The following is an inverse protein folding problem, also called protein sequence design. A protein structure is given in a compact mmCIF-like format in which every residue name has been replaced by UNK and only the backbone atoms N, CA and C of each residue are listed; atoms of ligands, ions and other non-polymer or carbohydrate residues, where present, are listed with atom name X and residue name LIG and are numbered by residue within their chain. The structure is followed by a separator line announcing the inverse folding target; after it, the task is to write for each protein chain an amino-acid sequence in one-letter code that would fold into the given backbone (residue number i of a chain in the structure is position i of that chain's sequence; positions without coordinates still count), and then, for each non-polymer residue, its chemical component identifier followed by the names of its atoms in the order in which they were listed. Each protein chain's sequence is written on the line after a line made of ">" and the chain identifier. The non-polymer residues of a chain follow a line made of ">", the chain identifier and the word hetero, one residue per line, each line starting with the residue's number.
data_IF_065510481682
#
_entry.id   IF_065510481682
#
_cell.length_a   1.000
_cell.length_b   1.000
_cell.length_c   1.000
_cell.angle_alpha   90.00
_cell.angle_beta   90.00
_cell.angle_gamma   90.00
#
_symmetry.space_group_name_H-M   'P 1'
#
loop_
_entity.id
_entity.type
_entity.pdbx_description
1 polymer ?
#
# COMPACT_ATOMS: atom_id res chain seq x y z
N UNK A 1 10.99 3.90 -14.24
CA UNK A 1 9.19 3.91 -14.34
C UNK A 1 8.72 3.26 -15.85
N UNK A 2 9.56 3.21 -16.50
CA UNK A 2 8.36 2.95 -18.42
C UNK A 2 7.55 1.04 -17.45
N UNK A 3 8.69 0.20 -16.75
CA UNK A 3 8.65 -1.08 -16.75
C UNK A 3 6.97 -0.88 -15.83
N UNK A 4 6.95 -0.05 -15.28
CA UNK A 4 5.69 -0.31 -14.32
C UNK A 4 4.59 0.39 -14.89
N UNK A 5 4.83 1.69 -15.62
CA UNK A 5 3.96 2.22 -16.60
C UNK A 5 2.95 0.82 -17.89
N UNK A 6 4.35 0.51 -18.26
CA UNK A 6 4.00 -1.24 -19.48
C UNK A 6 3.11 -1.97 -18.45
N UNK A 7 3.43 -2.45 -17.32
CA UNK A 7 2.84 -3.73 -16.63
C UNK A 7 1.55 -2.87 -16.17
N UNK A 8 1.22 -1.46 -15.52
CA UNK A 8 0.01 -1.38 -15.21
C UNK A 8 -1.34 -0.98 -16.41
N UNK A 9 -0.37 -0.62 -17.69
CA UNK A 9 -1.43 -0.45 -18.95
C UNK A 9 -1.70 -1.95 -19.25
N UNK A 10 -1.23 -2.93 -18.63
CA UNK A 10 -2.36 -4.23 -19.59
C UNK A 10 -3.18 -4.97 -18.27
N UNK A 11 -3.16 -4.31 -17.24
CA UNK A 11 -4.27 -3.70 -16.20
C UNK A 11 -5.88 -4.13 -17.42
N UNK A 12 -6.56 -4.57 -16.94
CA UNK A 12 -8.24 -4.91 -17.19
C UNK A 12 -8.79 -4.33 -16.41
N UNK A 13 -9.92 -3.18 -16.56
CA UNK A 13 -10.81 -3.01 -15.72
C UNK A 13 -12.14 -3.32 -16.02
N UNK A 14 -12.88 -3.97 -15.24
CA UNK A 14 -14.42 -4.88 -15.46
C UNK A 14 -15.18 -5.22 -14.58
N UNK A 15 -16.37 -5.77 -15.03
CA UNK A 15 -17.22 -6.79 -14.04
C UNK A 15 -15.79 -7.88 -13.25
N UNK A 16 -16.43 -7.95 -12.18
CA UNK A 16 -15.75 -9.16 -11.20
C UNK A 16 -16.03 -10.53 -11.54
N UNK A 17 -16.82 -10.31 -12.38
CA UNK A 17 -17.41 -12.39 -12.49
C UNK A 17 -16.90 -12.29 -13.58
N UNK A 18 -15.97 -11.65 -14.38
CA UNK A 18 -15.48 -11.92 -15.57
C UNK A 18 -14.14 -12.39 -15.36
N UNK A 19 -13.67 -13.72 -15.70
CA UNK A 19 -12.61 -13.97 -15.62
C UNK A 19 -10.96 -12.68 -16.27
N UNK A 20 -11.40 -12.39 -16.93
CA UNK A 20 -10.34 -11.50 -17.99
C UNK A 20 -10.17 -10.02 -16.77
N UNK A 21 -10.90 -9.88 -16.02
CA UNK A 21 -10.65 -8.74 -15.03
C UNK A 21 -9.62 -8.68 -14.94
N UNK A 22 -8.75 -7.65 -14.13
CA UNK A 22 -8.14 -7.57 -12.83
C UNK A 22 -8.50 -6.07 -12.32
N UNK A 23 -9.08 -5.89 -12.61
CA UNK A 23 -9.45 -4.37 -11.42
C UNK A 23 -10.85 -3.98 -11.50
N UNK A 24 -11.61 -4.53 -10.40
CA UNK A 24 -13.24 -4.06 -9.74
C UNK A 24 -13.15 -2.91 -9.41
N UNK A 25 -14.61 -2.27 -9.31
CA UNK A 25 -15.37 -1.19 -9.20
C UNK A 25 -14.42 -0.92 -7.52
N UNK A 26 -14.57 0.43 -7.21
CA UNK A 26 -14.98 0.98 -6.06
C UNK A 26 -15.97 0.28 -5.50
N UNK A 27 -16.30 0.46 -4.36
CA UNK A 27 -17.39 -0.49 -3.68
C UNK A 27 -18.33 0.70 -3.43
N UNK A 28 -18.01 1.92 -3.25
CA UNK A 28 -19.35 2.87 -3.11
C UNK A 28 -19.07 4.36 -3.86
N UNK A 29 -19.64 4.89 -3.74
CA UNK A 29 -20.09 6.14 -4.82
C UNK A 29 -19.21 7.43 -3.52
N UNK A 30 -19.12 6.92 -2.73
CA UNK A 30 -18.62 7.79 -1.47
C UNK A 30 -17.44 7.62 -1.30
N UNK A 31 -16.81 6.19 -1.63
CA UNK A 31 -14.97 5.74 -1.32
C UNK A 31 -14.59 6.49 -2.55
N UNK A 32 -15.14 6.26 -3.45
CA UNK A 32 -14.78 6.88 -4.95
C UNK A 32 -14.44 8.74 -4.89
N UNK A 33 -15.56 8.89 -4.03
CA UNK A 33 -15.13 10.54 -4.13
C UNK A 33 -14.02 10.60 -3.40
N UNK A 34 -14.01 10.12 -2.22
CA UNK A 34 -12.91 10.14 -1.49
C UNK A 34 -11.11 9.86 -1.87
N UNK A 35 -11.28 8.59 -3.07
CA UNK A 35 -9.93 8.99 -3.49
C UNK A 35 -10.45 9.60 -4.71
N UNK A 36 -11.17 9.91 -5.55
CA UNK A 36 -10.57 11.81 -6.70
C UNK A 36 -10.30 11.91 -5.53
N UNK A 37 -10.79 12.54 -4.65
CA UNK A 37 -10.34 13.96 -3.71
C UNK A 37 -8.96 13.77 -3.37
N UNK A 38 -8.49 12.57 -2.88
CA UNK A 38 -7.14 12.93 -1.93
C UNK A 38 -6.07 12.46 -3.25
N UNK A 39 -6.54 11.55 -4.49
CA UNK A 39 -5.59 12.04 -5.59
C UNK A 39 -5.44 13.32 -6.12
N UNK A 40 -6.56 14.10 -6.29
CA UNK A 40 -6.54 15.77 -6.83
C UNK A 40 -5.19 16.88 -5.88
N UNK A 41 -5.65 16.15 -4.91
CA UNK A 41 -4.72 16.90 -3.55
C UNK A 41 -2.72 16.89 -4.39
N UNK A 42 -2.66 15.41 -5.06
CA UNK A 42 -1.54 15.04 -5.47
C UNK A 42 -1.10 16.41 -6.53
N UNK A 43 -2.24 16.01 -7.45
CA UNK A 43 -2.01 17.37 -7.93
C UNK A 43 -2.01 18.72 -8.02
N UNK A 44 -2.63 19.12 -7.13
CA UNK A 44 -2.33 20.63 -6.57
C UNK A 44 -1.34 20.90 -5.64
N UNK A 45 -0.34 19.85 -5.07
CA UNK A 45 0.56 19.71 -4.57
C UNK A 45 1.74 19.63 -5.33
N UNK A 46 1.26 19.39 -6.81
CA UNK A 46 3.07 19.41 -7.40
C UNK A 46 3.35 18.48 -7.57
N UNK A 47 2.54 17.05 -7.29
CA UNK A 47 3.17 15.83 -7.57
C UNK A 47 2.75 15.66 -9.42
N UNK A 48 3.77 14.58 -10.25
CA UNK A 48 3.11 13.95 -11.20
C UNK A 48 2.27 12.57 -11.48
N UNK A 49 1.20 13.47 -12.29
CA UNK A 49 0.23 11.85 -12.29
C UNK A 49 0.14 11.39 -13.50
N UNK A 50 0.69 10.17 -13.23
CA UNK A 50 0.14 9.04 -14.71
C UNK A 50 -0.84 8.22 -14.31
N UNK A 51 -1.85 8.08 -15.76
CA UNK A 51 -3.15 7.15 -15.23
C UNK A 51 -2.88 6.34 -16.31
N UNK A 52 -3.30 4.93 -16.04
CA UNK A 52 -3.27 4.30 -16.86
C UNK A 52 -4.20 4.28 -18.16
N UNK A 53 -3.97 4.27 -19.45
CA UNK A 53 -5.37 4.17 -20.49
C UNK A 53 -5.75 3.00 -20.58
N UNK A 54 -6.76 3.13 -20.14
CA UNK A 54 -7.77 1.11 -19.84
C UNK A 54 -9.12 1.52 -20.65
N UNK A 55 -10.03 0.91 -20.98
CA UNK A 55 -11.54 1.07 -20.76
C UNK A 55 -12.09 1.32 -19.69
N UNK A 56 -12.48 2.17 -19.22
CA UNK A 56 -13.72 2.15 -18.25
C UNK A 56 -15.19 1.27 -18.73
N UNK A 57 -15.70 1.23 -17.81
CA UNK A 57 -17.56 0.93 -17.97
C UNK A 57 -18.28 2.08 -17.49
N UNK A 58 -18.91 2.15 -18.39
CA UNK A 58 -20.05 2.85 -18.48
C UNK A 58 -20.65 3.78 -16.82
N UNK A 59 -20.90 2.33 -16.28
CA UNK A 59 -21.54 2.12 -15.03
C UNK A 59 -20.60 1.23 -14.16
N UNK A 60 -21.14 1.86 -12.48
CA UNK A 60 -20.22 1.55 -11.45
C UNK A 60 -19.50 2.86 -10.85
N UNK A 61 -18.87 2.61 -10.04
CA UNK A 61 -17.81 3.26 -9.07
C UNK A 61 -15.97 3.17 -9.94
N UNK A 62 -15.51 3.71 -10.69
CA UNK A 62 -14.02 3.16 -11.20
C UNK A 62 -13.34 4.79 -11.44
N UNK A 63 -12.43 4.23 -10.71
CA UNK A 63 -11.06 4.91 -10.58
C UNK A 63 -9.91 3.85 -11.13
N UNK A 64 -9.44 4.86 -12.17
CA UNK A 64 -8.53 3.72 -13.06
C UNK A 64 -7.34 4.15 -12.48
N UNK A 65 -6.17 2.75 -12.32
CA UNK A 65 -5.25 3.11 -11.58
C UNK A 65 -4.20 4.38 -11.96
N UNK A 66 -3.62 4.54 -10.97
CA UNK A 66 -2.78 5.86 -10.90
C UNK A 66 -1.36 5.57 -10.49
N UNK A 67 -0.72 6.39 -10.78
CA UNK A 67 0.46 6.52 -10.13
C UNK A 67 1.16 8.12 -10.21
N UNK A 68 1.50 8.09 -8.95
CA UNK A 68 2.28 9.94 -8.81
C UNK A 68 3.42 9.51 -8.68
N UNK A 69 4.61 10.45 -9.44
CA UNK A 69 5.74 10.43 -9.12
C UNK A 69 5.96 12.21 -9.03
N UNK A 70 7.58 12.03 -8.49
CA UNK A 70 8.04 13.40 -7.95
C UNK A 70 7.09 13.56 -6.42
N UNK A 71 6.78 12.78 -5.53
CA UNK A 71 5.98 12.84 -4.79
C UNK A 71 7.17 13.53 -3.35
N UNK A 72 6.94 14.35 -2.81
CA UNK A 72 7.40 14.69 -1.29
C UNK A 72 6.54 13.79 -0.18
N UNK A 73 7.67 13.83 1.14
CA UNK A 73 6.35 13.08 1.93
C UNK A 73 5.48 14.11 2.69
N UNK A 74 5.88 15.62 2.49
CA UNK A 74 4.87 16.16 3.19
C UNK A 74 3.46 16.18 1.95
N UNK A 75 3.11 15.41 0.82
CA UNK A 75 2.06 15.86 0.22
C UNK A 75 1.29 14.16 1.08
N UNK A 76 -0.10 15.32 0.32
CA UNK A 76 -1.50 14.51 1.02
C UNK A 76 -1.34 12.87 0.72
N UNK A 77 -1.15 12.92 -0.44
CA UNK A 77 -1.44 11.27 -1.34
C UNK A 77 0.07 10.65 -0.51
N UNK A 78 0.94 11.05 -0.16
CA UNK A 78 2.04 10.13 0.89
C UNK A 78 1.39 9.72 1.92
N UNK A 79 0.84 10.68 2.34
CA UNK A 79 0.51 10.45 4.57
C UNK A 79 -0.69 10.16 4.62
N UNK A 80 -1.57 9.80 3.52
CA UNK A 80 -3.33 9.78 4.10
C UNK A 80 -3.59 8.67 3.23
N UNK A 81 -4.22 7.48 3.99
CA UNK A 81 -4.35 5.61 3.43
C UNK A 81 -5.55 6.62 2.10
N UNK A 82 -5.07 6.51 1.07
CA UNK A 82 -6.37 6.81 0.05
C UNK A 82 -7.37 5.40 -0.33
N UNK A 83 -6.86 3.97 -0.13
CA UNK A 83 -7.45 2.92 -0.20
C UNK A 83 -8.64 3.13 -1.68
N UNK A 84 -7.69 3.14 -2.53
CA UNK A 84 -7.56 3.10 -3.98
C UNK A 84 -6.76 2.50 -4.85
N UNK A 85 -6.94 2.04 -6.13
CA UNK A 85 -5.88 2.13 -6.81
C UNK A 85 -4.79 2.83 -7.73
N UNK A 86 -4.29 3.94 -6.10
CA UNK A 86 -3.30 4.73 -6.43
C UNK A 86 -1.41 5.00 -5.53
N UNK A 87 -0.67 4.74 -6.59
CA UNK A 87 0.48 4.44 -6.25
C UNK A 87 1.32 5.65 -5.99
N UNK A 88 2.11 6.67 -4.61
CA UNK A 88 3.14 7.15 -4.50
C UNK A 88 4.35 6.63 -4.86
N UNK A 89 5.13 7.27 -5.66
CA UNK A 89 6.64 6.94 -5.83
C UNK A 89 7.02 7.91 -4.90
N UNK A 90 7.69 7.70 -3.93
CA UNK A 90 9.14 8.28 -3.41
C UNK A 90 10.67 7.93 -3.86
N UNK A 91 11.50 8.84 -4.08
CA UNK A 91 12.75 8.21 -4.15
C UNK A 91 13.99 8.57 -2.86
N UNK A 92 15.09 7.72 -2.61
CA UNK A 92 15.97 8.01 -1.92
C UNK A 92 16.92 7.95 -2.41
N UNK A 93 18.70 8.19 -1.48
CA UNK A 93 19.40 8.24 -2.15
C UNK A 93 20.39 6.85 -1.14
N UNK A 94 19.99 6.69 -0.06
CA UNK A 94 20.82 6.30 1.15
C UNK A 94 19.60 5.08 1.68
N UNK A 95 20.14 3.73 2.31
CA UNK A 95 18.97 2.77 3.01
C UNK A 95 18.61 3.68 4.08
N UNK A 96 19.45 4.68 4.69
CA UNK A 96 18.79 5.00 6.15
C UNK A 96 17.94 6.35 5.80
N UNK A 97 17.73 7.12 4.94
CA UNK A 97 17.09 7.97 3.99
C UNK A 97 15.50 7.01 4.03
N UNK A 98 15.83 6.17 3.52
CA UNK A 98 14.71 4.90 3.20
C UNK A 98 13.73 4.78 4.04
N UNK A 99 14.38 4.47 5.01
CA UNK A 99 14.18 3.91 6.82
C UNK A 99 13.32 4.87 7.35
N UNK A 100 14.17 6.27 7.36
CA UNK A 100 13.55 7.58 8.17
C UNK A 100 12.38 7.65 7.39
N UNK A 101 12.25 7.78 5.70
CA UNK A 101 10.92 8.20 5.15
C UNK A 101 9.93 7.00 5.53
N UNK A 102 10.35 6.07 5.45
CA UNK A 102 9.34 4.91 5.71
C UNK A 102 8.52 4.97 7.31
N UNK A 103 9.16 5.09 8.28
CA UNK A 103 8.81 5.48 9.36
C UNK A 103 8.45 6.75 10.15
N UNK A 104 8.59 7.92 9.05
CA UNK A 104 7.71 8.72 9.18
C UNK A 104 6.16 8.88 8.53
N UNK A 105 5.41 7.74 9.06
CA UNK A 105 4.11 7.60 8.87
C UNK A 105 3.19 7.99 10.23
N UNK A 106 2.45 8.43 10.78
CA UNK A 106 1.49 7.72 11.89
C UNK A 106 1.28 5.91 11.42
N UNK A 107 1.24 5.50 10.27
CA UNK A 107 0.59 4.36 10.37
C UNK A 107 2.03 2.87 10.19
N UNK A 108 1.50 2.18 10.44
CA UNK A 108 2.97 0.81 10.59
C UNK A 108 2.26 -0.66 10.39
N UNK A 109 1.65 -0.50 9.57
CA UNK A 109 0.77 -2.14 9.39
C UNK A 109 1.83 -2.62 8.83
N UNK A 110 2.45 -2.97 7.93
CA UNK A 110 3.27 -3.63 6.90
C UNK A 110 4.49 -3.00 5.67
N UNK A 111 5.16 -3.60 5.98
CA UNK A 111 6.74 -2.91 4.89
C UNK A 111 7.08 -4.25 3.60
N UNK A 112 7.71 -3.63 3.30
CA UNK A 112 8.56 -4.49 1.74
C UNK A 112 9.94 -3.87 1.56
N UNK A 113 10.83 -4.89 1.66
CA UNK A 113 12.28 -4.69 1.21
C UNK A 113 12.34 -5.57 0.26
N UNK A 114 13.15 -5.23 -0.82
CA UNK A 114 13.38 -6.09 -2.05
C UNK A 114 15.03 -5.59 -2.08
N UNK A 115 15.93 -6.69 -2.07
CA UNK A 115 17.33 -5.98 -2.12
C UNK A 115 17.69 -7.89 -2.70
N UNK A 116 18.89 -7.79 -3.31
CA UNK A 116 19.79 -9.24 -3.33
C UNK A 116 20.51 -9.50 -2.11
N UNK A 117 21.11 -8.53 -1.20
CA UNK A 117 21.80 -8.63 0.21
C UNK A 117 21.11 -9.33 1.11
N UNK A 118 21.25 -10.22 1.70
CA UNK A 118 20.48 -10.55 3.23
C UNK A 118 21.01 -10.04 4.08
N UNK A 119 21.98 -9.41 4.55
CA UNK A 119 22.46 -8.40 5.51
C UNK A 119 21.74 -7.31 5.79
N UNK A 120 21.05 -6.92 4.31
CA UNK A 120 20.62 -5.37 4.44
C UNK A 120 19.24 -5.78 4.51
N UNK A 121 18.13 -6.68 3.94
CA UNK A 121 16.90 -7.25 4.48
C UNK A 121 17.11 -7.00 5.94
N UNK A 122 17.80 -7.91 6.88
CA UNK A 122 17.79 -8.01 8.11
C UNK A 122 18.07 -6.91 9.21
N UNK A 123 19.02 -5.96 8.69
CA UNK A 123 19.31 -4.94 9.29
C UNK A 123 17.86 -3.84 8.87
N UNK A 124 17.44 -3.61 7.83
CA UNK A 124 16.61 -2.67 7.56
C UNK A 124 14.96 -2.88 8.06
N UNK A 125 14.47 -4.73 8.26
CA UNK A 125 13.90 -5.23 8.78
C UNK A 125 13.80 -5.02 9.70
N UNK A 126 15.09 -4.90 11.11
CA UNK A 126 14.94 -4.79 12.73
C UNK A 126 15.08 -3.26 12.90
N UNK A 127 14.92 -2.12 12.30
CA UNK A 127 14.62 -0.78 11.87
C UNK A 127 13.11 -0.27 11.62
N UNK A 128 12.66 -1.02 10.82
CA UNK A 128 10.96 -0.41 10.51
C UNK A 128 10.49 -1.10 11.59
N UNK A 129 9.60 0.00 12.01
CA UNK A 129 8.38 0.48 12.75
C UNK A 129 7.19 0.16 11.88
N UNK A 130 7.07 -1.69 11.51
CA UNK A 130 5.97 -2.18 10.95
C UNK A 130 5.66 -3.68 11.81
N UNK A 131 4.24 -3.99 11.65
CA UNK A 131 3.72 -4.87 12.29
C UNK A 131 4.23 -6.25 11.77
N UNK A 132 4.26 -6.21 9.97
CA UNK A 132 4.75 -7.34 9.13
C UNK A 132 5.92 -6.55 8.39
N UNK A 133 6.90 -7.56 8.56
CA UNK A 133 7.89 -6.67 6.89
C UNK A 133 7.98 -8.10 5.90
N UNK A 134 7.99 -8.06 4.94
CA UNK A 134 8.00 -8.95 3.91
C UNK A 134 9.44 -8.82 2.84
N UNK A 135 10.46 -9.75 3.18
CA UNK A 135 11.71 -9.41 2.19
C UNK A 135 11.50 -10.30 1.01
N UNK A 136 11.74 -9.55 -0.47
CA UNK A 136 11.46 -10.10 -1.67
C UNK A 136 10.57 -10.48 -1.67
N UNK A 137 9.26 -10.28 -1.57
CA UNK A 137 7.87 -10.44 -1.54
C UNK A 137 6.87 -9.37 -1.21
N UNK A 138 5.50 -9.82 -1.21
CA UNK A 138 4.68 -8.70 -0.57
C UNK A 138 3.13 -9.29 -0.75
N UNK A 139 2.41 -9.00 0.66
CA UNK A 139 1.35 -9.33 0.60
C UNK A 139 1.32 -10.86 0.80
N UNK A 140 2.11 -11.36 1.59
CA UNK A 140 2.05 -12.88 1.49
C UNK A 140 1.16 -12.85 3.25
N UNK A 141 -0.14 -13.66 3.32
CA UNK A 141 -0.48 -14.05 4.29
C UNK A 141 -0.11 -15.51 4.44
N UNK A 142 0.07 -15.53 5.96
CA UNK A 142 -0.05 -17.14 6.45
C UNK A 142 -1.10 -17.26 7.79
N UNK A 143 -1.76 -18.16 7.53
CA UNK A 143 -2.77 -17.90 9.12
C UNK A 143 -2.30 -18.36 10.43
N UNK A 144 -0.80 -19.02 10.38
CA UNK A 144 0.30 -19.41 11.26
C UNK A 144 0.62 -18.24 11.67
N UNK A 145 1.01 -17.35 11.19
CA UNK A 145 1.86 -15.89 11.41
C UNK A 145 1.02 -14.84 11.59
N UNK A 146 1.25 -14.28 12.66
CA UNK A 146 0.55 -13.05 13.40
C UNK A 146 0.39 -11.92 12.02
N UNK A 147 -0.75 -11.37 12.70
CA UNK A 147 -0.72 -10.14 11.55
C UNK A 147 -1.22 -8.84 12.22
N UNK A 148 -1.10 -7.97 12.37
CA UNK A 148 -1.15 -6.68 12.87
C UNK A 148 -0.27 -5.66 13.05
N UNK A 149 -0.74 -3.95 13.40
CA UNK A 149 -0.07 -2.89 12.97
C UNK A 149 0.69 -2.63 13.98
N UNK A 150 1.66 -1.39 13.85
CA UNK A 150 2.28 -0.33 14.76
C UNK A 150 1.15 0.96 14.80
N UNK A 151 1.84 2.00 15.88
CA UNK A 151 1.07 3.20 16.17
C UNK A 151 -0.51 3.16 16.28
N UNK A 152 -1.23 4.18 14.58
CA UNK A 152 -2.22 4.39 14.69
C UNK A 152 -2.99 2.88 13.72
N UNK A 153 -2.24 2.53 13.03
CA UNK A 153 -2.46 0.71 12.26
C UNK A 153 -3.21 -0.45 13.24
N UNK A 154 -3.46 0.32 14.35
CA UNK A 154 -3.84 -0.57 15.74
C UNK A 154 -2.61 -1.49 17.05
N UNK A 155 -3.61 -1.74 17.32
CA UNK A 155 -3.14 -3.01 18.65
C UNK A 155 -3.47 -4.09 18.74
N UNK A 156 -2.28 -4.85 19.31
CA UNK A 156 -2.64 -6.60 19.17
C UNK A 156 -2.55 -7.04 17.89
N UNK A 157 -2.59 -8.24 17.72
CA UNK A 157 -2.13 -9.69 17.11
C UNK A 157 -3.57 -10.23 16.65
N UNK A 158 -3.60 -10.33 14.84
CA UNK A 158 -4.78 -11.85 14.07
C UNK A 158 -3.44 -12.81 13.35
N UNK A 159 -4.51 -13.64 13.93
CA UNK A 159 -3.56 -14.98 13.16
C UNK A 159 -2.33 -15.70 14.21
N UNK A 160 -1.74 -16.99 13.93
CA UNK A 160 -0.82 -17.78 14.74
C UNK A 160 -1.36 -17.69 16.06
N UNK A 161 -0.61 -18.43 16.92
CA UNK A 161 -0.88 -18.28 18.44
C UNK A 161 -1.18 -16.58 18.91
N UNK A 162 -0.72 -15.81 18.72
CA UNK A 162 -1.05 -14.54 19.26
C UNK A 162 -2.08 -14.10 19.10
N UNK A 163 -2.79 -14.01 17.66
CA UNK A 163 -4.47 -14.45 17.50
C UNK A 163 -5.52 -14.37 18.76
N UNK A 164 -5.17 -15.54 19.12
CA UNK A 164 -5.55 -16.45 20.46
C UNK A 164 -5.46 -15.62 21.80
N UNK A 165 -4.23 -14.94 21.93
CA UNK A 165 -4.19 -14.46 23.34
C UNK A 165 -5.35 -13.37 23.95
N UNK A 166 -5.65 -12.32 23.27
CA UNK A 166 -6.78 -12.02 23.26
C UNK A 166 -8.16 -12.74 24.09
N UNK A 167 -8.15 -13.57 23.78
CA UNK A 167 -9.70 -14.55 23.75
C UNK A 167 -9.26 -15.42 25.29
N UNK A 168 -7.67 -15.43 25.35
CA UNK A 168 -7.33 -16.87 26.60
C UNK A 168 -7.27 -15.50 27.94
N UNK A 169 -7.44 -16.30 29.14
CA UNK A 169 -7.46 -15.89 30.41
C UNK A 169 -6.04 -17.19 30.74
N UNK A 170 -4.77 -16.74 30.63
CA UNK A 170 -3.73 -17.26 31.05
C UNK A 170 -3.60 -17.35 32.74
N UNK A 171 -4.25 -18.62 33.20
CA UNK A 171 -3.93 -19.08 34.50
C UNK A 171 -2.96 -17.97 35.84
N UNK A 172 -3.47 -17.41 36.86
CA UNK A 172 -2.75 -17.35 37.54
C UNK A 172 -1.64 -18.16 38.10
#
# INVERSE_FOLDING_TARGET
>A
MDMLYARVNILRMGNPLDKNTDVGAINSATQLARITEIAASGDSEGAKRWTASCDIPNKGFWFPPTIFTEVSQAHRIAREEIFGPVLSVLTFRTPQEAIDKANNSPFGLSAGIWTEKGSRILQVASELRAGVVWANTFNKLDPTSPFGGYKESGYGREGGRHGLEPYLKVGV
#
